data_IF_999020254666
#
_entry.id   IF_999020254666
#
_cell.length_a   1.000
_cell.length_b   1.000
_cell.length_c   1.000
_cell.angle_alpha   90.00
_cell.angle_beta   90.00
_cell.angle_gamma   90.00
#
_symmetry.space_group_name_H-M   'P 1'
#
loop_
_entity.id
_entity.type
_entity.pdbx_description
1 polymer ?
#
# COMPACT_ATOMS: atom_id res chain seq x y z
N UNK A 1 2.79 -22.29 10.07
CA UNK A 1 2.34 -21.71 8.92
C UNK A 1 1.49 -23.09 7.63
N UNK A 2 0.72 -22.84 7.60
CA UNK A 2 0.25 -24.03 6.37
C UNK A 2 0.54 -23.98 5.21
N UNK A 3 0.40 -24.92 4.32
CA UNK A 3 1.49 -23.84 2.25
C UNK A 3 -0.03 -23.42 2.26
N UNK A 4 -1.48 -23.19 2.46
CA UNK A 4 -2.25 -22.38 1.94
C UNK A 4 -1.84 -20.63 2.93
N UNK A 5 -1.48 -20.38 3.98
CA UNK A 5 -0.74 -19.22 4.17
C UNK A 5 0.52 -19.13 2.96
N UNK A 6 1.13 -19.75 2.72
CA UNK A 6 2.37 -19.45 2.11
C UNK A 6 1.76 -19.05 0.71
N UNK A 7 0.89 -19.71 -0.14
CA UNK A 7 -0.21 -19.31 -1.57
C UNK A 7 -0.94 -18.20 -1.07
N UNK A 8 -1.35 -17.51 0.16
CA UNK A 8 -2.05 -16.38 0.40
C UNK A 8 -0.97 -15.09 0.24
N UNK A 9 0.31 -15.47 0.70
CA UNK A 9 1.30 -13.95 1.01
C UNK A 9 1.55 -13.96 -0.57
N UNK A 10 1.61 -15.43 -1.28
CA UNK A 10 2.22 -14.95 -2.78
C UNK A 10 1.17 -14.13 -3.65
N UNK A 11 -0.25 -14.66 -3.29
CA UNK A 11 -1.20 -13.60 -4.23
C UNK A 11 -1.50 -12.44 -3.47
N UNK A 12 -0.83 -12.20 -2.47
CA UNK A 12 -1.18 -10.82 -2.08
C UNK A 12 -0.02 -9.92 -2.65
N UNK A 13 1.69 -10.55 -2.55
CA UNK A 13 2.06 -10.20 -3.06
C UNK A 13 2.38 -9.77 -4.57
N UNK A 14 1.85 -10.93 -5.20
CA UNK A 14 1.23 -10.73 -6.69
C UNK A 14 0.32 -9.44 -6.57
N UNK A 15 -0.62 -9.90 -6.53
CA UNK A 15 -2.14 -8.36 -6.47
C UNK A 15 -1.67 -7.07 -5.88
N UNK A 16 -0.43 -6.76 -4.76
CA UNK A 16 -0.20 -5.29 -4.72
C UNK A 16 1.01 -5.10 -6.09
N UNK A 17 1.88 -5.91 -6.50
CA UNK A 17 2.46 -5.98 -8.06
C UNK A 17 1.76 -5.47 -9.17
N UNK A 18 0.73 -6.48 -9.57
CA UNK A 18 0.15 -6.25 -10.54
C UNK A 18 -0.79 -4.96 -10.25
N UNK A 19 -1.86 -4.86 -9.10
CA UNK A 19 -2.52 -3.62 -9.21
C UNK A 19 -1.84 -2.47 -8.71
N UNK A 20 -2.87 -1.42 -9.46
CA UNK A 20 -2.24 -0.09 -9.40
C UNK A 20 -2.83 0.74 -8.28
N UNK A 21 -3.34 -0.03 -7.45
CA UNK A 21 -4.28 0.50 -6.03
C UNK A 21 -5.54 1.72 -6.44
N UNK A 22 -6.09 2.11 -5.54
CA UNK A 22 -7.41 2.80 -5.86
C UNK A 22 -7.19 4.13 -6.60
N UNK A 23 -7.36 4.51 -7.78
CA UNK A 23 -7.41 5.52 -8.43
C UNK A 23 -7.72 6.54 -8.74
N UNK A 24 -7.53 7.86 -9.09
CA UNK A 24 -8.26 8.89 -8.33
C UNK A 24 -9.59 8.87 -9.34
N UNK A 25 -9.73 8.37 -10.49
CA UNK A 25 -11.03 8.19 -11.12
C UNK A 25 -11.94 7.52 -10.03
N UNK A 26 -11.83 6.28 -9.32
CA UNK A 26 -12.26 6.04 -8.47
C UNK A 26 -12.73 6.38 -7.08
N UNK A 27 -12.40 7.58 -6.92
CA UNK A 27 -12.37 8.45 -6.16
C UNK A 27 -13.13 9.55 -6.10
N UNK A 28 -13.23 10.06 -7.32
CA UNK A 28 -14.03 11.30 -7.54
C UNK A 28 -15.58 10.88 -7.76
N UNK A 29 -16.50 10.03 -7.85
CA UNK A 29 -17.47 9.46 -7.81
C UNK A 29 -17.97 10.04 -6.31
N UNK A 30 -17.46 10.16 -5.60
CA UNK A 30 -17.70 9.97 -3.84
C UNK A 30 -17.85 11.69 -3.54
N UNK A 31 -17.01 12.21 -4.66
CA UNK A 31 -17.16 14.15 -4.56
C UNK A 31 -18.43 14.53 -4.75
N UNK A 32 -19.40 13.64 -5.08
CA UNK A 32 -20.88 14.28 -5.41
C UNK A 32 -21.92 13.97 -4.38
N UNK A 33 -21.38 13.14 -3.52
CA UNK A 33 -22.02 12.70 -1.80
C UNK A 33 -22.05 14.00 -1.02
N UNK A 34 -23.48 14.47 0.07
CA UNK A 34 -23.19 14.99 0.59
C UNK A 34 -22.43 15.47 1.71
N UNK A 35 -21.21 14.54 2.25
CA UNK A 35 -20.93 14.43 2.84
C UNK A 35 -19.35 14.93 2.67
N UNK A 36 -19.09 14.95 1.77
CA UNK A 36 -17.76 15.14 1.18
C UNK A 36 -17.85 16.86 0.60
N UNK A 37 -16.89 17.55 1.25
CA UNK A 37 -16.94 18.76 1.38
C UNK A 37 -15.65 19.80 0.58
N UNK A 38 -14.81 18.71 0.43
CA UNK A 38 -13.55 19.49 -0.69
C UNK A 38 -12.58 18.42 -1.34
N UNK A 39 -12.35 18.59 -2.17
CA UNK A 39 -11.21 17.62 -2.69
C UNK A 39 -10.28 18.83 -3.55
N UNK A 40 -9.14 18.28 -4.02
CA UNK A 40 -7.89 18.72 -4.15
C UNK A 40 -6.88 17.82 -4.92
N UNK A 41 -6.48 18.02 -5.98
CA UNK A 41 -5.29 17.01 -7.01
C UNK A 41 -4.45 18.31 -7.18
N UNK A 42 -2.96 17.52 -6.95
CA UNK A 42 -1.83 18.31 -7.40
C UNK A 42 -1.07 17.60 -8.44
N UNK A 43 -0.03 17.65 -9.20
CA UNK A 43 0.87 17.27 -9.66
C UNK A 43 2.37 17.51 -9.29
N UNK A 44 3.22 16.59 -8.66
CA UNK A 44 4.70 16.78 -8.05
C UNK A 44 5.44 16.19 -9.26
N UNK A 45 6.84 16.85 -8.64
CA UNK A 45 7.80 16.17 -9.27
C UNK A 45 8.01 14.37 -9.61
N UNK A 46 7.63 13.87 -8.62
CA UNK A 46 7.25 12.38 -7.81
C UNK A 46 6.16 11.69 -8.66
N UNK A 47 5.07 12.55 -8.71
CA UNK A 47 3.77 11.84 -9.15
C UNK A 47 2.72 13.07 -9.17
N UNK A 48 1.58 12.35 -8.70
CA UNK A 48 0.23 12.94 -8.69
C UNK A 48 -0.48 12.94 -6.87
N UNK A 49 -0.64 14.11 -5.96
CA UNK A 49 -1.24 13.79 -5.29
C UNK A 49 -2.74 14.55 -4.81
N UNK A 50 -3.79 13.56 -4.36
CA UNK A 50 -4.86 13.66 -4.96
C UNK A 50 -5.61 13.62 -2.98
N UNK A 51 -6.47 14.70 -2.81
CA UNK A 51 -6.92 14.88 -1.49
C UNK A 51 -8.15 15.09 -1.60
N UNK A 52 -9.01 14.31 -0.46
CA UNK A 52 -10.54 14.78 -0.63
C UNK A 52 -10.54 14.46 1.05
N UNK A 53 -12.04 15.52 1.65
CA UNK A 53 -12.53 15.63 2.50
C UNK A 53 -13.70 15.50 2.60
N UNK A 54 -14.43 15.08 3.97
CA UNK A 54 -15.80 14.69 4.14
C UNK A 54 -15.76 14.92 5.43
N UNK A 55 -16.97 14.88 5.70
CA UNK A 55 -17.72 14.62 7.39
C UNK A 55 -17.89 13.90 7.90
N UNK A 56 -16.84 13.49 8.91
CA UNK A 56 -17.71 12.13 9.89
C UNK A 56 -18.51 12.68 11.15
N UNK A 57 -19.43 12.09 11.34
CA UNK A 57 -20.39 12.30 12.74
C UNK A 57 -19.53 11.34 12.99
N UNK A 58 -19.27 11.45 14.72
CA UNK A 58 -18.78 10.57 15.98
C UNK A 58 -20.40 10.01 16.41
N UNK A 59 -20.07 8.83 17.29
CA UNK A 59 -21.27 8.07 18.00
C UNK A 59 -22.01 9.53 19.22
N UNK A 60 -21.52 10.42 19.49
CA UNK A 60 -21.82 11.44 20.28
C UNK A 60 -22.63 12.61 19.53
N UNK A 61 -22.17 12.29 18.25
CA UNK A 61 -23.27 13.61 16.57
C UNK A 61 -22.40 14.82 17.07
N UNK A 62 -20.74 14.81 16.86
CA UNK A 62 -20.06 15.88 16.61
C UNK A 62 -19.10 15.10 15.22
N UNK A 63 -19.18 15.96 14.24
CA UNK A 63 -18.77 16.59 13.35
C UNK A 63 -17.62 16.62 13.21
N UNK A 64 -16.46 16.05 12.56
CA UNK A 64 -15.08 15.92 12.31
C UNK A 64 -14.50 15.83 10.69
N UNK A 65 -14.03 16.89 10.54
CA UNK A 65 -13.25 17.37 9.31
C UNK A 65 -13.01 16.46 8.79
N UNK A 66 -12.22 14.77 8.24
CA UNK A 66 -11.52 13.98 7.77
C UNK A 66 -10.61 14.38 6.45
N UNK A 67 -9.77 14.51 6.20
CA UNK A 67 -9.08 14.78 5.16
C UNK A 67 -8.04 13.51 4.40
N UNK A 68 -8.49 12.97 3.91
CA UNK A 68 -7.60 11.36 2.95
C UNK A 68 -6.84 12.35 1.97
N UNK A 69 -5.76 11.78 2.11
CA UNK A 69 -4.88 12.38 1.06
C UNK A 69 -3.55 10.85 0.08
N UNK A 70 -4.32 10.52 -1.04
CA UNK A 70 -3.65 9.38 -1.80
C UNK A 70 -2.88 10.12 -2.57
N UNK A 71 -1.51 9.33 -2.30
CA UNK A 71 -0.01 9.73 -3.35
C UNK A 71 0.26 8.70 -4.21
N UNK A 72 0.41 9.65 -5.44
CA UNK A 72 0.54 8.29 -6.58
C UNK A 72 1.98 8.70 -7.31
N UNK A 73 2.84 7.60 -7.61
CA UNK A 73 3.89 7.87 -8.29
C UNK A 73 3.63 7.98 -10.20
N UNK A 74 4.77 8.36 -10.67
CA UNK A 74 4.85 8.74 -12.38
C UNK A 74 3.89 7.68 -13.06
N UNK A 75 4.08 6.15 -12.41
CA UNK A 75 4.05 5.29 -13.26
C UNK A 75 2.33 4.67 -12.77
N UNK A 76 1.35 5.65 -12.02
CA UNK A 76 0.26 5.28 -11.54
C UNK A 76 -0.50 4.54 -10.11
N UNK A 77 0.74 4.22 -9.77
CA UNK A 77 0.59 3.12 -8.44
C UNK A 77 0.01 4.01 -7.18
N UNK A 78 -0.35 4.01 -6.66
CA UNK A 78 -0.62 4.33 -5.16
C UNK A 78 0.41 3.62 -4.43
N UNK A 79 1.04 5.04 -3.92
CA UNK A 79 2.00 4.58 -2.94
C UNK A 79 2.14 4.88 -1.26
N UNK A 80 1.21 5.89 -1.12
CA UNK A 80 1.28 6.18 0.11
C UNK A 80 -0.46 6.54 0.44
N UNK A 81 -1.10 6.76 1.24
CA UNK A 81 -2.58 6.64 2.17
C UNK A 81 -2.13 7.68 3.31
N UNK A 82 -2.74 8.82 3.42
CA UNK A 82 -2.30 9.48 4.77
C UNK A 82 -4.36 9.40 5.30
N UNK A 83 -3.61 10.19 6.62
CA UNK A 83 -5.21 10.64 6.87
C UNK A 83 -5.28 11.70 7.84
N UNK A 84 -5.91 13.16 7.80
CA UNK A 84 -6.03 13.79 8.68
C UNK A 84 -7.37 14.10 9.28
N UNK A 85 -7.58 14.21 10.87
CA UNK A 85 -8.95 14.37 11.61
C UNK A 85 -8.73 15.63 12.10
N UNK A 86 -9.62 16.64 11.81
CA UNK A 86 -9.96 17.84 12.15
C UNK A 86 -8.94 18.67 12.02
N UNK A 87 -7.71 19.43 13.25
CA UNK A 87 -6.34 20.16 12.83
C UNK A 87 -5.15 19.73 13.17
N UNK A 88 -5.39 17.68 13.79
CA UNK A 88 -3.97 17.48 13.34
C UNK A 88 -3.36 17.41 12.34
N UNK A 89 -2.17 16.80 12.80
CA UNK A 89 -0.99 16.34 11.27
C UNK A 89 -2.10 15.20 10.24
N UNK A 90 -1.26 15.00 9.29
CA UNK A 90 -1.14 13.70 8.71
C UNK A 90 -0.95 12.24 8.86
N UNK A 91 -1.44 11.39 9.47
CA UNK A 91 -0.96 9.68 9.49
C UNK A 91 -1.13 9.09 8.88
N UNK A 92 0.21 8.49 8.83
CA UNK A 92 0.23 7.04 7.40
C UNK A 92 -0.81 6.19 7.86
N UNK A 93 -1.77 5.61 6.93
CA UNK A 93 -2.79 5.06 6.76
C UNK A 93 -1.95 3.64 6.20
N UNK A 94 -1.72 3.91 5.40
CA UNK A 94 -1.14 2.48 4.27
C UNK A 94 0.09 3.03 3.81
N UNK A 95 1.38 1.97 3.52
CA UNK A 95 2.66 2.26 3.04
C UNK A 95 2.52 1.43 1.67
N UNK A 96 2.41 1.52 0.29
CA UNK A 96 3.00 0.42 -0.27
C UNK A 96 4.39 -1.01 0.01
N UNK A 97 5.69 0.42 0.19
CA UNK A 97 6.90 -0.61 0.33
C UNK A 97 6.64 -0.83 1.64
N UNK A 98 5.91 -0.60 2.46
CA UNK A 98 5.72 -1.03 3.91
C UNK A 98 5.00 -2.13 3.55
N UNK A 99 3.65 -1.72 2.87
CA UNK A 99 3.06 -3.54 2.18
C UNK A 99 4.00 -4.09 2.05
N UNK A 100 4.84 -4.26 0.68
CA UNK A 100 5.51 -5.36 0.53
C UNK A 100 6.09 -5.40 1.52
N UNK A 101 7.15 -5.34 1.83
CA UNK A 101 8.15 -5.51 2.98
C UNK A 101 7.92 -6.20 3.90
N UNK A 102 6.55 -5.97 4.51
CA UNK A 102 5.99 -7.35 5.99
C UNK A 102 5.09 -8.23 5.15
N UNK A 103 5.28 -8.35 3.89
CA UNK A 103 4.77 -9.61 2.96
C UNK A 103 6.11 -10.42 2.84
N UNK A 104 6.47 -9.92 2.13
CA UNK A 104 8.11 -10.55 1.96
C UNK A 104 8.93 -11.15 3.32
N UNK A 105 9.09 -10.45 4.45
CA UNK A 105 9.77 -10.76 5.25
C UNK A 105 8.71 -12.09 5.97
N UNK A 106 7.42 -11.89 5.99
CA UNK A 106 6.46 -13.03 6.48
C UNK A 106 6.72 -14.26 5.20
N UNK A 107 6.88 -14.75 4.48
CA UNK A 107 7.44 -15.22 3.11
C UNK A 107 8.25 -16.10 3.75
N UNK A 108 9.39 -14.61 3.75
CA UNK A 108 10.60 -15.38 3.55
C UNK A 108 10.89 -16.60 4.64
N UNK A 109 10.21 -15.65 6.15
CA UNK A 109 10.00 -16.72 7.36
C UNK A 109 9.52 -17.98 7.30
N UNK A 110 8.44 -17.95 6.49
CA UNK A 110 7.71 -19.14 6.64
C UNK A 110 8.20 -20.16 5.10
N UNK A 111 9.28 -19.89 4.30
CA UNK A 111 9.32 -20.66 3.18
C UNK A 111 10.98 -21.46 4.12
N UNK A 112 12.02 -20.42 5.22
CA UNK A 112 12.27 -21.31 6.17
C UNK A 112 12.47 -22.23 6.89
N UNK A 113 11.44 -21.85 7.49
CA UNK A 113 10.56 -22.75 8.38
C UNK A 113 10.49 -24.19 7.65
N UNK A 114 10.36 -24.34 6.79
CA UNK A 114 9.97 -25.63 5.87
C UNK A 114 10.91 -26.18 4.43
N UNK A 115 11.78 -24.98 4.48
CA UNK A 115 12.37 -25.73 3.29
C UNK A 115 14.35 -25.22 3.94
N UNK A 116 15.02 -26.01 3.08
CA UNK A 116 16.71 -25.76 2.81
C UNK A 116 16.76 -24.48 2.82
N UNK A 117 17.64 -24.05 3.54
CA UNK A 117 18.35 -22.35 3.16
C UNK A 117 18.77 -22.27 1.51
N UNK A 118 19.23 -23.54 0.73
CA UNK A 118 19.83 -23.40 -0.72
C UNK A 118 18.50 -23.21 -1.30
N UNK A 119 17.11 -24.08 -1.30
CA UNK A 119 15.64 -23.82 -2.07
C UNK A 119 14.78 -22.62 -1.77
N UNK A 120 15.23 -22.35 -0.77
CA UNK A 120 14.53 -20.63 -0.31
C UNK A 120 15.37 -19.92 -1.41
N UNK A 121 16.84 -19.57 -0.97
CA UNK A 121 17.76 -18.46 -2.03
C UNK A 121 16.98 -18.66 -3.32
N UNK A 122 17.14 -20.34 -3.80
CA UNK A 122 16.49 -20.55 -5.18
C UNK A 122 14.96 -19.90 -5.42
N UNK A 123 14.40 -20.31 -5.17
CA UNK A 123 13.25 -19.70 -5.07
C UNK A 123 12.94 -17.60 -5.10
N UNK A 124 13.59 -17.39 -3.71
CA UNK A 124 13.56 -15.98 -3.51
C UNK A 124 14.30 -15.34 -4.85
N UNK A 125 15.58 -15.61 -5.39
CA UNK A 125 15.59 -15.31 -6.78
C UNK A 125 15.37 -15.26 -8.30
N UNK A 126 14.20 -15.88 -8.09
CA UNK A 126 13.10 -16.38 -9.27
C UNK A 126 12.20 -14.85 -9.20
N UNK A 127 12.28 -14.19 -8.16
CA UNK A 127 10.98 -12.79 -7.79
C UNK A 127 11.48 -11.90 -8.92
N UNK A 128 10.91 -11.07 -9.21
CA UNK A 128 10.83 -9.74 -10.15
C UNK A 128 12.16 -8.86 -9.66
N UNK A 129 12.53 -8.43 -10.61
CA UNK A 129 13.62 -7.41 -10.22
C UNK A 129 12.92 -6.56 -9.41
N UNK A 130 12.32 -5.53 -9.73
CA UNK A 130 11.61 -4.41 -9.10
C UNK A 130 11.50 -4.74 -7.32
N UNK A 131 10.90 -6.32 -7.36
CA UNK A 131 10.79 -6.28 -5.44
C UNK A 131 12.55 -6.78 -5.17
N UNK A 132 13.41 -7.61 -5.93
CA UNK A 132 14.89 -7.59 -5.54
C UNK A 132 15.68 -6.38 -5.69
N UNK A 133 15.13 -4.65 -5.88
CA UNK A 133 15.66 -3.42 -6.18
C UNK A 133 15.28 -3.34 -4.57
N UNK A 134 14.43 -3.07 -4.16
CA UNK A 134 13.55 -2.71 -2.79
C UNK A 134 13.72 -3.66 -1.49
N UNK A 135 14.49 -4.91 -1.56
CA UNK A 135 14.82 -5.91 -0.92
C UNK A 135 16.30 -6.52 -1.02
N UNK A 136 17.43 -5.53 -1.21
CA UNK A 136 18.67 -6.32 -1.57
C UNK A 136 18.50 -7.36 -0.81
N UNK A 137 18.66 -8.23 -0.01
CA UNK A 137 18.62 -8.76 1.02
C UNK A 137 18.22 -10.32 0.01
N UNK A 138 16.59 -9.84 -0.32
CA UNK A 138 16.45 -11.13 -1.57
C UNK A 138 17.81 -11.31 -2.71
N UNK A 139 18.74 -10.46 -2.93
CA UNK A 139 19.67 -10.86 -4.00
C UNK A 139 21.12 -11.05 -3.23
N UNK A 140 20.89 -11.99 -1.83
CA UNK A 140 22.44 -12.17 -1.25
C UNK A 140 22.44 -13.68 -1.02
N UNK A 141 22.45 -14.48 -2.55
CA UNK A 141 23.27 -15.25 -2.52
C UNK A 141 24.41 -15.06 -3.75
N UNK A 142 25.66 -14.72 -2.98
CA UNK A 142 26.90 -15.08 -3.65
C UNK A 142 27.64 -16.34 -3.05
#
# INVERSE_FOLDING_TARGET
MSLESIKLLVDELTTLHVTRGVQPSELVDNIFEDDYVESASRKTQSGIVFEITFLETDDDGCASKVTMRYTYDQRRYLVLVEQKVAAKKFSVQWDRAVAIQDRVTKLEASLYEKLPQDQVQEMLSSMPEDFAQQFPRLKLAA
#
